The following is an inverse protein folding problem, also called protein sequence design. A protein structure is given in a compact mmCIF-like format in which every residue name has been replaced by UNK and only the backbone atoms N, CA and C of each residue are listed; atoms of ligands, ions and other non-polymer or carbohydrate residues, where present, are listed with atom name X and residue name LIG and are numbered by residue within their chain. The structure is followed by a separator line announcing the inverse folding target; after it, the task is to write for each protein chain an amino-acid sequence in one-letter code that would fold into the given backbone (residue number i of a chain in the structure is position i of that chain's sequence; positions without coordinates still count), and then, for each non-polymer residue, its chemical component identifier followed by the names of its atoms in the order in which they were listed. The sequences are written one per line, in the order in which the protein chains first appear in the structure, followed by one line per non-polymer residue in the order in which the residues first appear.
data_IF_368307528764
#
_entry.id   IF_368307528764
#
_cell.length_a   1.000
_cell.length_b   1.000
_cell.length_c   1.000
_cell.angle_alpha   90.00
_cell.angle_beta   90.00
_cell.angle_gamma   90.00
#
_symmetry.space_group_name_H-M   'P 1'
#
loop_
_entity.id
_entity.type
_entity.pdbx_description
1 polymer ?
#
# COMPACT_ATOMS: atom_id res chain seq x y z
N UNK A 1 -3.74 -1.64 6.57
CA UNK A 1 -4.33 -1.11 7.29
C UNK A 1 -3.25 -1.32 8.88
N UNK A 2 -2.19 -0.37 9.34
CA UNK A 2 -1.10 -0.41 10.24
C UNK A 2 -2.67 -0.10 11.52
N UNK A 3 -2.53 -0.93 12.88
CA UNK A 3 -3.87 -0.45 13.87
C UNK A 3 -3.13 1.01 14.07
N UNK A 4 -2.29 1.05 14.27
CA UNK A 4 -1.69 2.71 15.01
C UNK A 4 -2.14 3.50 13.89
N UNK A 5 -2.12 3.68 12.88
CA UNK A 5 -2.44 4.52 11.61
C UNK A 5 -4.15 4.81 12.23
N UNK A 6 -5.12 3.49 12.51
CA UNK A 6 -6.14 4.06 12.23
C UNK A 6 -6.53 4.36 13.75
N UNK A 7 -5.66 4.20 14.99
CA UNK A 7 -6.37 4.94 16.01
C UNK A 7 -5.58 6.29 15.95
N UNK A 8 -4.70 6.78 15.61
CA UNK A 8 -4.65 7.90 15.49
C UNK A 8 -5.47 8.61 14.26
N UNK A 9 -6.12 8.19 13.36
CA UNK A 9 -7.39 8.93 12.36
C UNK A 9 -8.66 9.09 13.55
N UNK A 10 -8.58 8.15 14.38
CA UNK A 10 -9.83 8.29 15.08
C UNK A 10 -9.54 9.62 15.88
N UNK A 11 -8.49 9.37 16.95
CA UNK A 11 -7.95 10.70 17.66
C UNK A 11 -8.13 11.81 17.10
N UNK A 12 -7.63 11.50 15.66
CA UNK A 12 -7.46 13.43 15.43
C UNK A 12 -9.53 13.58 15.12
N UNK A 13 -9.81 12.40 14.68
CA UNK A 13 -11.28 12.92 14.35
C UNK A 13 -11.78 13.13 15.26
N UNK A 14 -11.36 12.64 16.76
CA UNK A 14 -12.55 13.34 17.81
C UNK A 14 -11.94 14.36 18.54
N UNK A 15 -10.05 15.05 18.78
CA UNK A 15 -10.31 15.84 19.13
C UNK A 15 -10.93 17.20 17.80
N UNK A 16 -10.80 16.80 17.04
CA UNK A 16 -11.19 17.63 16.21
C UNK A 16 -13.12 17.69 16.13
N UNK A 17 -13.89 16.50 16.61
CA UNK A 17 -15.59 17.00 17.07
C UNK A 17 -15.49 17.87 18.14
N UNK A 18 -14.59 17.16 19.22
CA UNK A 18 -14.18 18.14 20.61
C UNK A 18 -14.06 20.00 20.54
N UNK A 19 -13.74 19.89 18.89
CA UNK A 19 -13.14 21.49 18.90
C UNK A 19 -13.86 21.78 18.55
N UNK A 20 -14.53 21.70 17.53
CA UNK A 20 -16.11 21.79 17.20
C UNK A 20 -17.44 21.66 17.59
N UNK A 21 -17.54 21.23 19.09
CA UNK A 21 -18.33 21.51 19.74
C UNK A 21 -17.98 22.61 20.47
N UNK A 22 -16.51 22.68 20.87
CA UNK A 22 -16.49 23.65 21.89
C UNK A 22 -16.55 25.13 21.42
N UNK A 23 -15.84 25.11 19.78
CA UNK A 23 -16.18 26.72 18.97
C UNK A 23 -17.68 26.99 18.88
N UNK A 24 -18.63 25.79 19.15
CA UNK A 24 -19.73 26.09 18.74
C UNK A 24 -20.90 26.74 20.38
N UNK A 25 -19.89 26.16 21.46
CA UNK A 25 -20.37 26.41 22.32
C UNK A 25 -20.03 27.61 23.06
N UNK A 26 -18.49 28.58 22.27
CA UNK A 26 -18.23 29.64 22.78
C UNK A 26 -18.65 30.75 22.42
N UNK A 27 -19.17 30.14 20.71
CA UNK A 27 -20.07 31.12 20.08
C UNK A 27 -21.54 31.82 20.54
N UNK A 28 -22.20 30.65 20.82
CA UNK A 28 -22.96 30.62 21.27
C UNK A 28 -22.91 31.86 23.02
N UNK A 29 -22.17 31.54 23.90
CA UNK A 29 -22.31 31.55 24.89
C UNK A 29 -21.29 33.57 24.83
N UNK A 30 -21.02 33.88 24.14
CA UNK A 30 -20.48 35.24 23.93
C UNK A 30 -19.28 35.19 25.16
N UNK A 31 -18.64 34.14 25.72
CA UNK A 31 -17.02 34.15 26.18
C UNK A 31 -15.95 34.20 25.53
N UNK A 32 -15.05 34.72 25.80
CA UNK A 32 -13.83 34.47 25.14
C UNK A 32 -12.85 34.00 25.69
N UNK A 33 -13.03 32.19 25.63
CA UNK A 33 -12.15 31.43 26.21
C UNK A 33 -11.35 30.87 25.53
N UNK A 34 -9.64 30.56 25.30
CA UNK A 34 -8.81 29.93 24.68
C UNK A 34 -9.42 28.46 24.84
N UNK A 35 -8.44 27.88 23.70
CA UNK A 35 -9.11 26.33 23.60
C UNK A 35 -8.27 25.58 24.98
N UNK A 36 -9.48 24.91 25.40
CA UNK A 36 -8.81 23.86 26.35
C UNK A 36 -7.34 23.46 26.08
N UNK A 37 -6.48 23.19 27.01
CA UNK A 37 -5.40 22.36 26.30
C UNK A 37 -5.53 21.04 26.74
N UNK A 38 -6.72 20.33 27.17
CA UNK A 38 -7.02 19.06 27.18
C UNK A 38 -7.18 18.44 25.63
N UNK A 39 -7.90 19.32 24.74
CA UNK A 39 -7.80 19.12 23.11
C UNK A 39 -7.05 19.55 22.60
N UNK A 40 -6.17 20.10 22.79
CA UNK A 40 -4.88 20.79 22.56
C UNK A 40 -3.62 19.39 22.33
N UNK A 41 -3.83 19.06 23.56
CA UNK A 41 -3.12 17.64 23.73
C UNK A 41 -3.55 16.21 23.19
N UNK A 42 -4.62 15.98 23.17
CA UNK A 42 -5.18 14.58 22.36
C UNK A 42 -5.22 15.17 20.86
N UNK A 43 -5.37 16.16 20.38
CA UNK A 43 -4.47 16.74 18.99
C UNK A 43 -3.34 16.16 18.57
N UNK A 44 -2.37 16.29 19.87
CA UNK A 44 -0.88 16.50 19.53
C UNK A 44 -0.52 15.13 19.48
N UNK A 45 -0.93 13.95 20.42
CA UNK A 45 -0.95 13.09 20.72
C UNK A 45 -1.67 11.80 19.38
N UNK A 46 -2.86 12.26 18.82
CA UNK A 46 -3.35 11.86 18.05
C UNK A 46 -2.38 11.82 16.54
N UNK A 47 -1.97 12.76 16.25
CA UNK A 47 -1.32 13.52 15.28
C UNK A 47 0.22 12.42 15.49
N UNK A 48 1.02 12.77 16.34
CA UNK A 48 2.23 11.66 16.58
C UNK A 48 1.74 10.51 15.99
N UNK A 49 0.92 9.26 16.72
CA UNK A 49 0.44 8.12 16.70
C UNK A 49 0.44 8.30 15.08
N UNK A 50 -0.44 9.10 14.35
CA UNK A 50 -0.94 8.95 13.12
C UNK A 50 0.61 8.70 12.29
N UNK A 51 1.44 9.85 12.32
CA UNK A 51 2.92 9.99 11.64
C UNK A 51 3.16 8.75 11.97
N UNK A 52 3.61 8.07 12.78
CA UNK A 52 4.00 6.88 13.70
C UNK A 52 3.61 5.31 12.50
N UNK A 53 1.89 5.92 12.61
CA UNK A 53 1.00 4.86 11.91
C UNK A 53 1.31 4.46 10.23
N UNK A 54 1.54 6.04 9.74
CA UNK A 54 1.55 5.88 8.13
C UNK A 54 2.74 5.25 7.63
N UNK A 55 4.15 6.15 8.74
CA UNK A 55 5.44 5.26 8.66
C UNK A 55 5.67 3.31 8.37
N UNK A 56 4.66 3.17 9.23
CA UNK A 56 4.57 1.63 9.69
C UNK A 56 3.66 1.39 8.58
N UNK A 57 2.81 1.87 7.68
CA UNK A 57 1.93 1.34 6.71
C UNK A 57 2.89 1.57 5.20
N UNK A 58 3.82 1.80 5.28
CA UNK A 58 4.68 1.52 3.97
C UNK A 58 5.31 0.27 4.45
N UNK A 59 5.19 -0.46 3.38
CA UNK A 59 5.77 -2.02 3.61
C UNK A 59 5.41 -2.36 2.02
N UNK A 60 6.69 -2.59 1.56
CA UNK A 60 6.41 -3.75 -0.08
C UNK A 60 5.78 -4.91 0.14
N UNK A 61 5.06 -5.05 -0.60
CA UNK A 61 4.16 -6.48 -0.49
C UNK A 61 5.12 -7.81 -1.40
N UNK A 62 4.86 -8.75 -0.27
CA UNK A 62 5.28 -9.64 -0.89
C UNK A 62 4.74 -10.07 -2.14
N UNK A 63 5.16 -10.58 -3.09
CA UNK A 63 4.52 -11.11 -4.62
C UNK A 63 4.81 -12.85 -4.88
N UNK A 64 4.03 -13.49 -5.06
CA UNK A 64 4.72 -14.89 -5.91
C UNK A 64 4.98 -14.85 -7.26
N UNK A 65 6.48 -15.53 -7.08
CA UNK A 65 6.73 -15.46 -8.46
C UNK A 65 5.96 -16.33 -9.54
N UNK A 66 6.23 -16.63 -10.58
CA UNK A 66 5.51 -17.20 -12.03
C UNK A 66 6.46 -18.06 -11.87
N UNK A 67 7.77 -17.69 -11.98
CA UNK A 67 9.07 -19.16 -12.44
C UNK A 67 8.80 -20.21 -11.27
N UNK A 68 8.48 -19.90 -9.71
CA UNK A 68 8.16 -20.65 -8.58
C UNK A 68 6.94 -20.25 -7.90
N UNK A 69 6.55 -21.19 -7.62
CA UNK A 69 5.65 -21.05 -6.82
C UNK A 69 5.42 -20.96 -5.21
N UNK A 70 6.50 -20.04 -5.51
CA UNK A 70 7.07 -18.95 -3.94
C UNK A 70 7.22 -18.10 -3.77
N UNK A 71 6.47 -17.57 -2.58
CA UNK A 71 7.02 -16.06 -2.29
C UNK A 71 7.78 -15.39 -2.45
N UNK A 72 8.02 -14.31 -3.12
CA UNK A 72 9.02 -13.75 -3.15
C UNK A 72 8.78 -11.98 -2.11
N UNK A 73 10.05 -11.92 -1.85
CA UNK A 73 10.19 -10.79 -1.10
C UNK A 73 10.82 -9.49 -2.30
N UNK A 74 9.56 -8.63 -2.70
CA UNK A 74 9.98 -7.18 -3.39
C UNK A 74 11.25 -6.48 -2.95
N UNK A 75 12.83 -7.17 -2.99
CA UNK A 75 13.52 -5.86 -3.25
C UNK A 75 13.90 -5.30 -1.61
N UNK A 76 13.67 -4.56 -1.33
CA UNK A 76 13.65 -3.85 0.07
C UNK A 76 12.43 -3.85 0.75
N UNK A 77 12.37 -3.79 1.87
CA UNK A 77 10.95 -3.64 3.02
C UNK A 77 10.41 -2.45 2.44
N UNK A 78 10.59 -1.40 2.10
CA UNK A 78 9.91 0.12 2.34
C UNK A 78 9.54 0.63 0.93
N UNK A 79 10.59 0.74 0.09
CA UNK A 79 10.60 1.33 -1.54
C UNK A 79 11.54 0.74 -2.38
N UNK A 80 11.13 0.76 -3.65
CA UNK A 80 11.80 -0.07 -4.89
C UNK A 80 13.31 1.01 -4.54
N UNK A 81 14.10 0.17 -5.55
CA UNK A 81 15.58 0.91 -5.66
C UNK A 81 15.13 1.53 -7.03
N UNK A 82 15.83 2.96 -7.22
CA UNK A 82 15.73 3.49 -8.14
C UNK A 82 16.66 3.45 -8.92
N UNK A 83 17.71 2.79 -9.43
CA UNK A 83 18.55 2.00 -9.98
C UNK A 83 17.95 1.02 -10.37
N UNK A 84 18.22 1.09 -12.32
CA UNK A 84 17.65 0.38 -13.04
C UNK A 84 17.91 -1.19 -12.96
N UNK A 85 19.11 -1.22 -12.99
CA UNK A 85 19.93 -2.72 -12.75
C UNK A 85 19.40 -3.38 -11.57
N UNK A 86 18.96 -2.82 -10.41
CA UNK A 86 18.31 -2.97 -9.06
C UNK A 86 16.97 -3.53 -9.26
N UNK A 87 16.11 -3.06 -9.93
CA UNK A 87 14.96 -2.76 -9.80
C UNK A 87 14.74 -3.72 -10.86
N UNK A 88 15.20 -3.75 -11.96
CA UNK A 88 15.06 -4.54 -12.84
C UNK A 88 15.34 -6.38 -12.51
N UNK A 89 16.12 -6.83 -11.50
CA UNK A 89 16.55 -7.29 -11.13
C UNK A 89 15.63 -8.24 -9.70
N UNK A 90 14.54 -7.18 -9.73
CA UNK A 90 13.78 -7.49 -8.34
C UNK A 90 12.83 -8.17 -9.56
N UNK A 91 12.16 -7.45 -10.83
CA UNK A 91 11.36 -7.78 -11.49
C UNK A 91 11.83 -9.58 -12.31
N UNK A 92 12.82 -9.35 -12.37
CA UNK A 92 13.25 -10.92 -12.95
C UNK A 92 13.11 -12.03 -12.38
N UNK A 93 13.57 -11.54 -11.11
CA UNK A 93 13.32 -12.90 -9.83
C UNK A 93 11.45 -13.25 -9.71
N UNK A 94 10.77 -12.10 -9.82
CA UNK A 94 9.94 -12.41 -10.24
C UNK A 94 8.83 -13.23 -11.25
N UNK A 95 9.78 -13.34 -12.19
CA UNK A 95 9.71 -14.05 -13.33
C UNK A 95 8.67 -13.23 -14.61
N UNK A 96 8.72 -12.08 -14.25
CA UNK A 96 7.66 -10.83 -15.18
C UNK A 96 8.78 -10.30 -15.78
N UNK A 97 8.53 -9.74 -17.37
CA UNK A 97 9.39 -8.80 -17.55
C UNK A 97 8.70 -7.61 -18.27
N UNK A 98 8.79 -6.56 -17.83
CA UNK A 98 8.22 -5.24 -17.78
C UNK A 98 7.35 -5.24 -19.65
N UNK A 99 8.69 -5.75 -20.37
CA UNK A 99 8.29 -5.76 -21.92
C UNK A 99 7.83 -7.01 -22.71
N UNK A 100 7.20 -8.08 -21.82
CA UNK A 100 6.25 -9.19 -21.92
C UNK A 100 5.51 -9.03 -23.29
N UNK A 101 4.61 -7.68 -23.74
CA UNK A 101 3.77 -7.67 -24.17
C UNK A 101 4.85 -7.88 -25.92
N UNK A 102 5.75 -7.18 -25.68
CA UNK A 102 6.42 -7.13 -27.31
C UNK A 102 7.54 -8.36 -27.27
N UNK A 103 7.84 -9.04 -26.41
CA UNK A 103 8.50 -10.23 -26.46
C UNK A 103 7.81 -11.22 -26.91
N UNK A 104 6.49 -11.48 -26.35
CA UNK A 104 5.52 -12.46 -26.05
C UNK A 104 4.54 -12.73 -27.77
N UNK A 105 4.84 -11.34 -28.37
CA UNK A 105 4.12 -11.05 -29.84
C UNK A 105 2.46 -12.03 -29.84
N UNK A 106 2.05 -11.22 -28.65
CA UNK A 106 0.82 -12.34 -28.93
C UNK A 106 -0.17 -11.98 -30.03
N UNK A 107 -0.20 -11.02 -30.67
CA UNK A 107 -0.77 -10.97 -31.93
C UNK A 107 -0.61 -11.90 -32.85
N UNK A 108 0.77 -12.81 -32.95
CA UNK A 108 1.37 -13.51 -33.94
C UNK A 108 1.17 -14.98 -33.32
N UNK A 109 0.32 -15.09 -32.19
CA UNK A 109 -0.09 -16.41 -31.82
C UNK A 109 -0.77 -17.49 -32.71
N UNK A 110 0.30 -18.67 -33.23
CA UNK A 110 -0.67 -19.80 -33.86
C UNK A 110 -1.35 -20.68 -33.07
N UNK A 111 -2.88 -20.29 -32.68
CA UNK A 111 -3.80 -20.73 -32.30
C UNK A 111 -3.68 -22.05 -32.36
N UNK A 112 -3.71 -22.35 -34.07
CA UNK A 112 -4.17 -23.87 -33.91
C UNK A 112 -3.35 -24.95 -33.46
N UNK A 113 -1.44 -24.13 -33.70
CA UNK A 113 -0.37 -24.65 -32.93
C UNK A 113 -0.23 -25.57 -31.62
N UNK A 114 -0.96 -24.16 -30.88
CA UNK A 114 -1.15 -24.43 -29.52
C UNK A 114 -1.91 -25.06 -28.66
N UNK A 115 -3.41 -25.45 -29.62
CA UNK A 115 -4.37 -26.21 -29.53
C UNK A 115 -3.37 -28.02 -29.55
N UNK A 116 -3.09 -27.92 -30.42
CA UNK A 116 -2.40 -28.94 -30.71
C UNK A 116 -0.99 -30.02 -29.72
N UNK A 117 -0.08 -28.79 -29.44
CA UNK A 117 0.46 -29.19 -28.52
C UNK A 117 -0.18 -29.36 -27.00
N UNK A 118 -1.48 -28.99 -26.71
CA UNK A 118 -2.28 -28.93 -25.34
C UNK A 118 -2.75 -30.17 -25.82
N UNK A 119 -3.01 -30.63 -26.45
CA UNK A 119 -3.47 -31.97 -27.08
C UNK A 119 -2.45 -33.01 -26.38
N UNK A 120 -1.61 -32.64 -27.27
CA UNK A 120 -0.77 -34.09 -27.38
C UNK A 120 0.33 -33.72 -25.69
N UNK A 121 -0.10 -32.94 -25.03
CA UNK A 121 0.47 -32.55 -23.40
C UNK A 121 -0.33 -33.33 -22.39
N UNK A 122 -2.01 -33.61 -23.19
CA UNK A 122 -3.08 -34.18 -22.19
C UNK A 122 -2.69 -35.88 -22.76
N UNK A 123 -2.19 -36.31 -23.66
CA UNK A 123 -1.96 -37.46 -24.27
C UNK A 123 -1.01 -38.62 -23.26
N UNK A 124 0.15 -37.33 -22.95
CA UNK A 124 1.30 -37.79 -22.53
C UNK A 124 1.59 -37.42 -20.72
N UNK A 125 -0.01 -37.25 -20.29
CA UNK A 125 -0.03 -37.09 -19.13
C UNK A 125 -0.62 -38.36 -18.53
#
# INVERSE_FOLDING_TARGET
MGLLYLTGSILVLHAAYSSFEYHQFIKASKNHTGLPYDIVFELLIGLVIFILGSIQSIKNESRISLKEDKLIKQGDEYLNPIKMNESMENINNLGINDYEEFENRIDFINFREKRKLYNEWIKNK
#
